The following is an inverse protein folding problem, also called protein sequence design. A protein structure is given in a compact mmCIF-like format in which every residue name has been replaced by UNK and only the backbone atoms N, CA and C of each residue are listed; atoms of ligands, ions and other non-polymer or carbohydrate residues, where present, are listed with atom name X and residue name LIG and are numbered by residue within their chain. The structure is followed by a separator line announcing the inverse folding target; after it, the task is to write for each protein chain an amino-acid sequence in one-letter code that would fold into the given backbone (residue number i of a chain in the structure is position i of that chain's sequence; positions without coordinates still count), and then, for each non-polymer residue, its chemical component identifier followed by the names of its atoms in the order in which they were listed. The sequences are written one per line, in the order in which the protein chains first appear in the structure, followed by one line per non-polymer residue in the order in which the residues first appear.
data_IF_889545814132
#
_entry.id   IF_889545814132
#
_cell.length_a   1.000
_cell.length_b   1.000
_cell.length_c   1.000
_cell.angle_alpha   90.00
_cell.angle_beta   90.00
_cell.angle_gamma   90.00
#
_symmetry.space_group_name_H-M   'P 1'
#
loop_
_entity.id
_entity.type
_entity.pdbx_description
1 polymer ?
#
# COMPACT_ATOMS: atom_id res chain seq x y z
N UNK A 1 3.57 29.47 0.91
CA UNK A 1 2.50 29.37 1.79
C UNK A 1 2.22 28.97 2.99
N UNK A 2 0.98 29.43 3.65
CA UNK A 2 0.76 29.68 5.35
C UNK A 2 0.04 27.92 5.54
N UNK A 3 0.60 27.54 6.36
CA UNK A 3 0.42 26.06 7.01
C UNK A 3 -1.15 26.60 8.05
N UNK A 4 -1.95 25.52 7.91
CA UNK A 4 -2.76 25.51 9.43
C UNK A 4 -1.95 25.03 10.56
N UNK A 5 -1.47 24.09 10.53
CA UNK A 5 -0.25 23.85 12.18
C UNK A 5 1.41 23.94 11.38
N UNK A 6 2.10 24.49 12.14
CA UNK A 6 3.10 24.35 12.53
C UNK A 6 3.77 24.02 13.34
N UNK A 7 5.09 23.46 13.07
CA UNK A 7 6.28 22.86 14.50
C UNK A 7 6.80 24.14 14.76
N UNK A 8 7.21 24.47 16.15
CA UNK A 8 8.79 25.23 16.65
C UNK A 8 9.49 25.51 15.81
N UNK A 9 9.78 24.91 14.87
CA UNK A 9 11.22 25.98 13.63
C UNK A 9 10.38 26.39 12.80
N UNK A 10 9.27 25.94 12.39
CA UNK A 10 8.70 26.65 11.27
C UNK A 10 8.21 27.70 11.93
N UNK A 11 7.75 27.98 12.70
CA UNK A 11 7.09 29.09 13.58
C UNK A 11 7.99 30.21 13.98
N UNK A 12 9.26 30.01 14.42
CA UNK A 12 10.64 30.41 14.70
C UNK A 12 11.03 31.18 13.46
N UNK A 13 10.85 30.74 11.74
CA UNK A 13 10.74 30.88 10.84
C UNK A 13 10.11 31.93 10.18
N UNK A 14 9.20 32.31 10.78
CA UNK A 14 8.11 33.20 9.98
C UNK A 14 8.87 34.55 10.79
N UNK A 15 7.84 35.89 9.91
CA UNK A 15 8.08 37.35 10.64
C UNK A 15 7.13 37.30 11.29
N UNK A 16 7.09 38.60 12.29
CA UNK A 16 6.49 38.89 13.90
C UNK A 16 4.92 39.26 13.54
N UNK A 17 4.73 39.55 11.83
CA UNK A 17 3.45 39.80 11.41
C UNK A 17 2.46 38.37 11.37
N UNK A 18 3.81 37.49 10.65
CA UNK A 18 3.31 36.17 10.36
C UNK A 18 2.71 35.28 12.15
N UNK A 19 3.47 35.46 12.66
CA UNK A 19 3.29 34.91 14.28
C UNK A 19 2.28 35.28 15.01
N UNK A 20 1.81 36.80 14.71
CA UNK A 20 0.92 37.24 15.29
C UNK A 20 -0.64 36.22 15.19
N UNK A 21 -0.56 35.93 14.08
CA UNK A 21 -1.76 35.05 13.33
C UNK A 21 -1.39 33.53 13.49
N UNK A 22 -0.80 33.56 14.92
CA UNK A 22 -0.78 31.62 15.07
C UNK A 22 -0.76 32.13 16.90
N UNK A 23 -1.43 30.89 17.31
CA UNK A 23 -1.01 30.54 18.82
C UNK A 23 -0.59 29.05 19.17
N UNK A 24 -0.58 28.81 20.16
CA UNK A 24 0.21 27.47 21.25
C UNK A 24 -1.19 26.36 20.88
N UNK A 25 -1.16 25.37 20.52
CA UNK A 25 -1.74 23.83 20.00
C UNK A 25 -1.12 23.21 20.12
N UNK A 26 -1.32 22.07 21.57
CA UNK A 26 -0.64 20.85 21.92
C UNK A 26 0.89 21.35 21.82
N UNK A 27 1.73 20.37 20.92
CA UNK A 27 3.28 20.50 20.49
C UNK A 27 3.76 21.34 19.77
N UNK A 28 3.04 22.75 18.66
CA UNK A 28 3.06 23.62 18.25
C UNK A 28 2.53 24.44 18.08
N UNK A 29 2.34 25.28 16.67
CA UNK A 29 1.32 26.44 16.38
C UNK A 29 0.34 26.29 15.53
N UNK A 30 -0.93 26.59 15.88
CA UNK A 30 -1.98 26.92 15.07
C UNK A 30 -2.44 28.14 14.70
N UNK A 31 -3.00 28.28 13.40
CA UNK A 31 -3.31 29.52 12.65
C UNK A 31 -4.66 29.91 14.11
N UNK A 32 -4.72 30.88 14.41
CA UNK A 32 -5.85 31.88 14.85
C UNK A 32 -7.22 32.56 13.98
N UNK A 33 -8.29 31.78 14.21
CA UNK A 33 -8.96 32.12 13.35
C UNK A 33 -10.47 31.89 14.28
N UNK A 34 -10.78 33.44 14.23
CA UNK A 34 -11.86 33.88 14.88
C UNK A 34 -13.43 32.95 14.45
N UNK A 35 -14.04 31.85 15.40
CA UNK A 35 -15.53 31.18 14.70
C UNK A 35 -14.84 29.82 14.89
N UNK A 36 -13.74 29.16 15.09
CA UNK A 36 -13.25 27.68 14.51
C UNK A 36 -13.96 27.07 16.05
N UNK A 37 -14.44 25.79 15.57
CA UNK A 37 -15.21 25.50 17.12
C UNK A 37 -13.62 24.45 17.43
N UNK A 38 -13.79 24.23 18.71
CA UNK A 38 -12.82 23.29 19.34
C UNK A 38 -12.86 21.76 19.29
N UNK A 39 -12.35 21.38 18.55
CA UNK A 39 -12.29 19.88 18.05
C UNK A 39 -11.81 18.56 18.32
N UNK A 40 -10.56 19.28 19.61
CA UNK A 40 -10.13 18.31 20.99
C UNK A 40 -10.97 17.21 21.36
N UNK A 41 -11.61 17.46 21.88
CA UNK A 41 -12.46 16.91 22.84
C UNK A 41 -13.22 15.62 21.59
N UNK A 42 -13.65 16.09 20.67
CA UNK A 42 -14.18 15.25 19.20
C UNK A 42 -13.34 14.37 18.93
N UNK A 43 -11.94 14.63 18.95
CA UNK A 43 -10.95 13.78 18.90
C UNK A 43 -10.39 12.46 19.28
N UNK A 44 -10.23 13.05 20.77
CA UNK A 44 -10.24 12.34 22.21
C UNK A 44 -11.48 10.64 22.19
N UNK A 45 -13.19 11.46 22.05
CA UNK A 45 -14.07 10.68 21.76
C UNK A 45 -13.91 9.79 20.74
N UNK A 46 -13.59 10.14 19.38
CA UNK A 46 -13.33 9.28 18.42
C UNK A 46 -11.95 7.98 18.24
N UNK A 47 -10.88 8.72 19.27
CA UNK A 47 -10.05 7.70 19.71
C UNK A 47 -10.85 6.47 20.44
N UNK A 48 -11.45 7.47 21.79
CA UNK A 48 -12.25 6.58 22.34
C UNK A 48 -13.11 5.14 22.28
N UNK A 49 -13.84 5.89 21.48
CA UNK A 49 -15.00 5.03 20.23
C UNK A 49 -14.65 4.10 19.65
N UNK A 50 -12.80 4.50 18.60
CA UNK A 50 -12.43 3.32 18.31
C UNK A 50 -11.65 2.23 18.73
N UNK A 51 -11.30 2.32 20.03
CA UNK A 51 -10.20 2.00 20.37
C UNK A 51 -11.66 0.95 21.47
N UNK A 52 -12.50 1.46 22.07
CA UNK A 52 -14.04 0.53 22.10
C UNK A 52 -14.14 -0.42 21.23
N UNK A 53 -14.53 -0.27 19.55
CA UNK A 53 -15.07 -0.96 19.10
C UNK A 53 -14.08 -1.85 18.95
N UNK A 54 -12.61 -1.25 18.54
CA UNK A 54 -11.69 -2.71 18.50
C UNK A 54 -12.03 -3.69 18.99
N UNK A 55 -11.88 -3.04 20.55
CA UNK A 55 -11.96 -4.17 21.85
C UNK A 55 -13.31 -4.75 21.86
N UNK A 56 -14.14 -4.04 21.40
CA UNK A 56 -15.52 -4.85 21.07
C UNK A 56 -15.61 -6.27 20.10
N UNK A 57 -14.61 -5.81 19.08
CA UNK A 57 -14.48 -6.81 18.24
C UNK A 57 -13.95 -7.91 18.46
N UNK A 58 -12.74 -7.65 18.97
CA UNK A 58 -11.40 -8.48 19.18
C UNK A 58 -12.46 -9.80 20.28
N UNK A 59 -13.29 -9.26 21.47
CA UNK A 59 -14.10 -10.11 22.35
C UNK A 59 -14.79 -10.82 21.81
N UNK A 60 -16.09 -10.31 20.40
CA UNK A 60 -16.96 -11.01 19.91
C UNK A 60 -15.92 -12.52 18.79
N UNK A 61 -15.15 -11.70 18.11
CA UNK A 61 -14.17 -12.65 17.92
C UNK A 61 -13.69 -13.68 18.58
N UNK A 62 -13.21 -13.66 19.29
CA UNK A 62 -12.71 -14.63 20.77
C UNK A 62 -14.31 -15.54 21.03
N UNK A 63 -15.39 -14.63 21.57
CA UNK A 63 -16.32 -15.64 21.64
C UNK A 63 -16.83 -16.95 20.84
N UNK A 64 -16.94 -16.27 19.47
CA UNK A 64 -17.04 -17.16 18.55
C UNK A 64 -16.67 -18.39 18.12
N UNK A 65 -14.96 -18.07 18.17
CA UNK A 65 -14.27 -19.01 17.80
C UNK A 65 -13.98 -19.94 19.27
N UNK A 66 -14.34 -19.94 20.01
CA UNK A 66 -14.36 -20.34 21.38
C UNK A 66 -15.53 -21.21 21.32
N UNK A 67 -16.58 -20.30 20.71
CA UNK A 67 -18.16 -21.14 20.94
C UNK A 67 -17.82 -22.64 19.42
N UNK A 68 -17.47 -21.99 18.40
CA UNK A 68 -17.25 -22.42 16.89
C UNK A 68 -16.17 -24.21 17.52
N UNK A 69 -15.33 -23.85 18.72
CA UNK A 69 -14.28 -24.76 18.85
C UNK A 69 -15.24 -25.99 19.66
N UNK A 70 -15.96 -25.34 21.05
CA UNK A 70 -16.68 -26.00 21.66
C UNK A 70 -17.56 -26.96 20.81
N UNK A 71 -18.23 -26.40 20.14
CA UNK A 71 -19.27 -26.98 18.90
C UNK A 71 -18.70 -28.35 18.39
N UNK A 72 -17.82 -27.65 18.12
CA UNK A 72 -16.89 -28.75 17.14
C UNK A 72 -16.49 -29.90 18.12
N UNK A 73 -15.79 -30.02 19.06
CA UNK A 73 -15.17 -30.83 19.52
C UNK A 73 -16.90 -31.15 20.48
N UNK A 74 -18.23 -31.05 20.47
CA UNK A 74 -19.42 -31.96 20.93
C UNK A 74 -19.72 -32.53 19.33
N UNK A 75 -19.72 -31.84 18.34
CA UNK A 75 -19.84 -32.83 17.09
C UNK A 75 -18.97 -34.27 16.98
N UNK A 76 -17.71 -34.10 17.95
CA UNK A 76 -16.50 -34.93 17.40
C UNK A 76 -17.03 -35.85 18.42
N UNK A 77 -17.33 -35.57 19.75
CA UNK A 77 -17.82 -36.53 20.69
C UNK A 77 -19.08 -37.45 20.48
N UNK A 78 -19.99 -36.82 19.83
CA UNK A 78 -21.28 -37.31 19.32
C UNK A 78 -21.52 -37.77 18.14
N UNK A 79 -20.55 -37.96 17.67
CA UNK A 79 -20.32 -38.57 15.96
C UNK A 79 -20.78 -38.14 15.01
N UNK A 80 -21.13 -36.37 15.05
CA UNK A 80 -22.14 -35.37 14.13
C UNK A 80 -21.06 -35.42 12.92
N UNK A 81 -20.91 -36.51 12.43
CA UNK A 81 -20.54 -36.04 10.89
C UNK A 81 -20.83 -34.68 10.10
N UNK A 82 -21.70 -34.80 9.81
CA UNK A 82 -22.34 -33.43 8.89
C UNK A 82 -22.00 -32.30 9.72
N UNK A 83 -22.27 -31.96 10.98
CA UNK A 83 -21.35 -30.48 11.48
C UNK A 83 -19.63 -30.68 11.05
N UNK A 84 -18.96 -31.82 11.30
CA UNK A 84 -18.01 -31.94 11.18
C UNK A 84 -17.42 -31.68 9.58
N UNK A 85 -18.37 -32.01 8.68
CA UNK A 85 -18.13 -32.04 7.21
C UNK A 85 -18.38 -30.79 7.04
N UNK A 86 -19.30 -30.14 7.51
CA UNK A 86 -19.24 -28.45 6.93
C UNK A 86 -18.27 -27.57 7.48
N UNK A 87 -17.80 -27.67 9.07
CA UNK A 87 -16.67 -27.16 9.43
C UNK A 87 -15.16 -27.22 8.48
N UNK A 88 -15.44 -28.28 8.27
CA UNK A 88 -14.07 -28.79 7.04
C UNK A 88 -13.81 -27.89 5.78
N UNK A 89 -14.96 -28.23 4.99
CA UNK A 89 -15.30 -27.62 3.95
C UNK A 89 -15.44 -25.75 3.66
N UNK A 90 -15.88 -25.38 4.89
CA UNK A 90 -15.95 -24.11 5.87
C UNK A 90 -13.99 -23.67 5.75
N UNK A 91 -13.55 -24.45 6.78
CA UNK A 91 -12.08 -24.46 7.09
C UNK A 91 -11.36 -24.55 5.44
N UNK A 92 -11.45 -25.18 4.82
CA UNK A 92 -10.96 -25.74 3.58
C UNK A 92 -10.95 -24.35 2.12
N UNK A 93 -12.08 -23.79 2.21
CA UNK A 93 -12.44 -22.49 1.59
C UNK A 93 -12.06 -20.95 2.15
N UNK A 94 -11.34 -20.94 3.74
CA UNK A 94 -11.08 -20.28 3.85
C UNK A 94 -9.98 -20.16 3.74
N UNK A 95 -9.13 -20.78 3.49
CA UNK A 95 -7.50 -21.45 3.33
C UNK A 95 -7.25 -20.91 2.22
N UNK A 96 -8.07 -21.73 1.01
CA UNK A 96 -8.10 -21.22 -0.67
C UNK A 96 -8.09 -19.81 -0.44
N UNK A 97 -9.04 -19.03 0.20
CA UNK A 97 -9.27 -17.73 0.11
C UNK A 97 -7.86 -16.85 0.56
N UNK A 98 -7.63 -17.24 1.75
CA UNK A 98 -6.41 -16.75 2.02
C UNK A 98 -5.32 -17.00 1.38
N UNK A 99 -4.65 -18.01 0.81
CA UNK A 99 -3.69 -18.76 0.08
C UNK A 99 -3.92 -17.72 -0.95
N UNK A 100 -4.89 -17.81 -1.88
CA UNK A 100 -5.07 -17.00 -3.28
C UNK A 100 -4.67 -15.64 -3.14
N UNK A 101 -5.23 -15.24 -1.92
CA UNK A 101 -5.16 -13.28 -1.31
C UNK A 101 -3.65 -12.97 -1.31
N UNK A 102 -3.36 -14.42 -0.51
CA UNK A 102 -1.60 -14.52 -0.45
C UNK A 102 -0.76 -14.07 -1.73
N UNK A 103 -0.98 -14.89 -2.35
CA UNK A 103 -0.40 -15.34 -3.85
C UNK A 103 -0.10 -14.04 -4.82
N UNK A 104 -2.14 -13.42 -4.84
CA UNK A 104 -1.72 -12.39 -5.25
C UNK A 104 -1.05 -11.19 -4.86
N UNK A 105 -0.66 -10.74 -3.45
CA UNK A 105 0.01 -9.98 -2.96
C UNK A 105 1.50 -10.14 -3.35
N UNK A 106 1.66 -11.69 -3.21
CA UNK A 106 3.44 -12.03 -3.12
C UNK A 106 3.59 -11.47 -5.19
N UNK A 107 2.66 -11.81 -5.95
CA UNK A 107 2.64 -12.10 -7.40
C UNK A 107 2.78 -10.10 -7.59
N UNK A 108 1.95 -9.41 -6.62
CA UNK A 108 1.73 -7.83 -6.85
C UNK A 108 3.06 -7.49 -6.70
N UNK A 109 4.06 -8.03 -5.77
CA UNK A 109 5.21 -7.62 -4.94
C UNK A 109 6.44 -7.87 -5.76
N UNK A 110 6.10 -9.57 -6.31
CA UNK A 110 7.25 -9.49 -7.34
C UNK A 110 7.17 -8.52 -8.90
N UNK A 111 6.02 -8.32 -8.97
CA UNK A 111 6.08 -7.77 -10.54
C UNK A 111 6.35 -6.50 -10.10
N UNK A 112 6.11 -5.91 -9.01
CA UNK A 112 7.13 -4.56 -8.84
C UNK A 112 8.62 -4.68 -8.05
N UNK A 113 8.52 -5.08 -7.65
CA UNK A 113 10.51 -5.48 -7.92
C UNK A 113 10.76 -5.71 -8.96
N UNK A 114 10.71 -6.74 -9.94
CA UNK A 114 10.72 -7.09 -11.37
C UNK A 114 11.34 -5.68 -11.97
N UNK A 115 10.33 -4.96 -12.17
CA UNK A 115 10.29 -4.07 -12.97
C UNK A 115 10.92 -2.81 -12.22
N UNK A 116 10.65 -2.62 -11.38
CA UNK A 116 11.37 -1.69 -10.42
C UNK A 116 13.39 -1.51 -10.74
N UNK A 117 13.32 -3.13 -10.50
CA UNK A 117 15.09 -3.24 -10.74
C UNK A 117 15.43 -3.32 -12.08
N UNK A 118 14.98 -3.63 -12.94
CA UNK A 118 15.00 -3.63 -14.41
C UNK A 118 14.84 -2.15 -14.90
N UNK A 119 14.16 -1.56 -14.54
CA UNK A 119 14.08 0.13 -15.15
C UNK A 119 14.69 0.96 -14.37
N UNK A 120 15.16 0.70 -12.69
CA UNK A 120 16.38 1.32 -12.21
C UNK A 120 18.06 1.13 -12.55
N UNK A 121 18.27 0.09 -13.24
CA UNK A 121 19.60 -0.57 -14.00
C UNK A 121 19.38 0.17 -15.26
N UNK A 122 18.36 -0.27 -16.41
CA UNK A 122 18.28 0.45 -17.57
C UNK A 122 18.14 2.41 -17.24
N UNK A 123 17.83 2.87 -16.73
CA UNK A 123 17.35 4.30 -16.11
C UNK A 123 18.90 5.19 -15.51
N UNK A 124 19.54 4.10 -14.89
CA UNK A 124 20.87 4.46 -14.64
C UNK A 124 21.79 4.28 -15.96
N UNK A 125 21.71 3.49 -16.49
CA UNK A 125 22.65 3.25 -17.46
C UNK A 125 22.27 3.99 -18.96
N UNK A 126 21.14 5.10 -18.95
CA UNK A 126 20.59 5.39 -20.22
C UNK A 126 21.31 7.22 -19.78
N UNK A 127 20.50 7.51 -18.43
CA UNK A 127 20.71 8.79 -18.39
C UNK A 127 21.35 9.28 -16.66
N UNK A 128 22.19 8.04 -16.11
CA UNK A 128 23.31 8.58 -15.11
C UNK A 128 22.13 9.23 -13.85
N UNK A 129 22.75 10.61 -13.54
CA UNK A 129 21.87 11.33 -12.54
C UNK A 129 20.53 11.72 -12.92
N UNK A 130 20.32 12.10 -14.09
CA UNK A 130 18.77 12.14 -14.89
C UNK A 130 17.93 10.72 -14.91
N UNK A 131 18.67 10.05 -14.45
CA UNK A 131 17.21 8.40 -14.16
C UNK A 131 16.29 8.29 -13.62
N UNK A 132 16.24 9.46 -12.79
CA UNK A 132 14.50 9.83 -11.72
C UNK A 132 13.36 10.14 -13.10
N UNK A 133 14.00 11.12 -13.88
CA UNK A 133 13.12 11.57 -15.15
C UNK A 133 12.63 10.46 -15.98
N UNK A 134 13.92 9.07 -16.12
CA UNK A 134 13.05 8.16 -17.47
C UNK A 134 12.59 7.07 -16.95
N UNK A 135 12.57 6.95 -15.05
CA UNK A 135 11.99 5.62 -14.47
C UNK A 135 10.68 5.55 -15.07
N UNK A 136 9.70 6.56 -14.75
CA UNK A 136 8.16 6.47 -14.96
C UNK A 136 7.94 5.64 -16.28
N UNK A 137 8.59 6.49 -16.86
CA UNK A 137 8.62 5.85 -19.20
C UNK A 137 9.14 4.94 -19.32
N UNK A 138 10.39 4.36 -18.72
CA UNK A 138 11.09 2.84 -18.67
C UNK A 138 9.80 2.03 -17.86
N UNK A 139 9.06 2.13 -16.50
CA UNK A 139 8.54 1.00 -15.70
C UNK A 139 7.30 1.03 -16.71
N UNK A 140 6.59 2.01 -17.56
CA UNK A 140 5.46 1.66 -18.22
C UNK A 140 5.59 0.73 -19.43
N UNK A 141 6.90 0.73 -19.86
CA UNK A 141 7.15 -0.16 -20.70
C UNK A 141 7.68 -1.52 -20.76
N UNK A 142 7.58 -2.02 -19.33
CA UNK A 142 7.72 -3.08 -18.88
C UNK A 142 6.49 -3.96 -17.98
N UNK A 143 6.54 -5.33 -18.70
CA UNK A 143 5.55 -6.19 -17.56
C UNK A 143 6.41 -7.36 -16.85
N UNK A 144 5.97 -8.02 -16.04
CA UNK A 144 6.53 -9.03 -15.77
C UNK A 144 5.27 -10.68 -16.17
N UNK A 145 6.00 -11.63 -16.90
CA UNK A 145 5.55 -12.63 -17.55
C UNK A 145 6.19 -13.89 -17.28
N UNK A 146 4.77 -14.85 -16.65
CA UNK A 146 5.65 -16.23 -16.54
C UNK A 146 6.26 -16.78 -18.12
N UNK A 147 7.10 -17.32 -18.07
CA UNK A 147 7.60 -18.14 -19.13
C UNK A 147 8.67 -19.49 -18.19
N UNK A 148 7.75 -21.05 -18.83
CA UNK A 148 8.64 -21.73 -18.05
C UNK A 148 8.80 -22.05 -17.06
N UNK A 149 7.61 -21.27 -15.87
CA UNK A 149 7.77 -21.41 -14.29
C UNK A 149 8.93 -20.28 -14.07
N UNK A 150 9.54 -19.71 -14.56
CA UNK A 150 10.25 -18.34 -14.44
C UNK A 150 9.74 -17.25 -14.15
N UNK A 151 9.24 -16.26 -13.82
CA UNK A 151 8.94 -14.74 -13.76
C UNK A 151 10.17 -13.75 -14.43
N UNK A 152 9.80 -13.44 -16.01
CA UNK A 152 10.61 -12.60 -16.63
C UNK A 152 9.84 -11.49 -17.09
N UNK A 153 10.69 -10.21 -17.20
CA UNK A 153 10.56 -9.16 -17.73
C UNK A 153 10.70 -9.16 -18.86
N UNK A 154 9.23 -8.59 -19.71
CA UNK A 154 8.80 -8.50 -21.25
C UNK A 154 8.84 -6.85 -21.41
N UNK A 155 8.68 -6.57 -22.15
CA UNK A 155 8.61 -5.50 -22.68
C UNK A 155 7.42 -5.12 -23.65
N UNK A 156 6.54 -4.00 -23.18
CA UNK A 156 5.42 -3.79 -24.20
C UNK A 156 5.46 -2.58 -24.68
N UNK A 157 4.83 -2.74 -26.24
CA UNK A 157 4.80 -1.91 -26.85
C UNK A 157 3.81 -0.47 -26.41
N UNK A 158 4.27 0.63 -27.33
CA UNK A 158 3.71 1.95 -27.17
C UNK A 158 1.69 1.66 -26.56
N UNK A 159 0.83 0.66 -27.31
CA UNK A 159 -0.39 0.61 -26.77
C UNK A 159 -0.34 -0.58 -25.96
N UNK A 160 0.62 -1.13 -24.67
CA UNK A 160 0.75 -1.60 -23.35
C UNK A 160 0.51 -3.04 -23.78
N UNK A 161 0.72 -3.37 -25.30
CA UNK A 161 0.27 -5.03 -25.48
C UNK A 161 1.94 -5.48 -25.17
N UNK A 162 1.91 -7.09 -24.89
CA UNK A 162 3.14 -8.00 -25.11
C UNK A 162 4.03 -7.86 -26.23
N UNK A 163 5.59 -7.40 -26.65
CA UNK A 163 6.13 -7.30 -27.71
C UNK A 163 7.15 -8.35 -27.49
N UNK A 164 7.73 -8.85 -28.66
CA UNK A 164 9.29 -9.23 -28.61
C UNK A 164 9.92 -8.66 -28.62
N UNK A 165 10.13 -7.53 -28.74
CA UNK A 165 11.77 -6.93 -28.19
C UNK A 165 12.15 -6.58 -27.19
N UNK A 166 13.66 -6.67 -26.94
CA UNK A 166 14.61 -6.90 -26.05
C UNK A 166 14.84 -5.47 -25.67
N UNK A 167 15.38 -5.94 -24.04
CA UNK A 167 15.72 -4.89 -23.03
C UNK A 167 17.06 -3.81 -24.55
N UNK A 168 17.52 -4.38 -24.90
CA UNK A 168 18.51 -3.51 -25.91
C UNK A 168 17.63 -3.05 -27.22
N UNK A 169 16.64 -3.43 -27.60
CA UNK A 169 15.79 -2.81 -28.30
C UNK A 169 15.13 -1.33 -28.10
N UNK A 170 14.78 -1.68 -26.66
CA UNK A 170 13.71 -0.53 -25.43
C UNK A 170 15.37 0.47 -24.93
N UNK A 171 16.37 0.58 -25.35
CA UNK A 171 17.28 0.98 -24.59
C UNK A 171 17.58 1.85 -25.76
N UNK A 172 17.55 1.29 -27.07
CA UNK A 172 17.93 2.53 -28.22
C UNK A 172 16.78 2.93 -28.86
N UNK A 173 15.43 2.66 -28.20
CA UNK A 173 14.30 3.45 -28.89
C UNK A 173 14.64 4.37 -27.60
N UNK A 174 14.57 4.37 -26.72
CA UNK A 174 15.42 5.83 -25.24
C UNK A 174 16.19 6.53 -25.83
N UNK A 175 17.11 5.94 -26.19
CA UNK A 175 18.52 6.74 -26.81
C UNK A 175 18.01 7.42 -28.23
N UNK A 176 17.48 6.87 -28.72
CA UNK A 176 16.82 7.82 -30.54
C UNK A 176 15.45 8.82 -30.17
N UNK A 177 15.13 8.54 -29.07
CA UNK A 177 13.69 9.56 -28.67
C UNK A 177 14.83 10.78 -28.28
N UNK A 178 14.30 11.84 -29.32
CA UNK A 178 14.84 13.37 -28.51
C UNK A 178 14.10 13.65 -27.28
N UNK A 179 12.95 13.15 -26.88
CA UNK A 179 12.04 13.55 -25.99
C UNK A 179 13.56 13.47 -24.46
N UNK A 180 13.81 12.27 -24.63
CA UNK A 180 14.85 11.41 -23.88
C UNK A 180 16.58 12.19 -24.43
N UNK A 181 16.65 12.41 -25.10
CA UNK A 181 18.34 12.75 -25.32
C UNK A 181 18.56 14.40 -24.68
N UNK A 182 19.54 13.61 -24.29
CA UNK A 182 20.11 14.45 -23.08
C UNK A 182 21.35 15.04 -23.57
#
# INVERSE_FOLDING_TARGET
MLKFQLTKDEFAALTDEQKAMYGEAGDGYQMKIEGLPDVTGLKTKVEELLNEKKTEKEKRELAEAEAQRLALEQARKKGDVETLENSWKQKLADNESQFNGKIETLQKSLHNLLVENVAQKLATELAGDAAPVMLPHIKSRLLVEEQDGKHITRIVDGEGKPSAASIDDLKKEFTNNKAFAT
#
